data_IF_650303270863
#
_entry.id   IF_650303270863
#
_cell.length_a   1.000
_cell.length_b   1.000
_cell.length_c   1.000
_cell.angle_alpha   90.00
_cell.angle_beta   90.00
_cell.angle_gamma   90.00
#
_symmetry.space_group_name_H-M   'P 1'
#
loop_
_entity.id
_entity.type
_entity.pdbx_description
1 polymer ?
#
# COMPACT_ATOMS: atom_id res chain seq x y z
N UNK A 1 5.79 5.27 3.21
CA UNK A 1 4.39 4.91 3.00
C UNK A 1 4.28 3.83 1.41
N UNK A 2 3.42 2.97 1.01
CA UNK A 2 4.01 1.82 -0.02
C UNK A 2 2.44 1.70 -0.70
N UNK A 3 2.48 1.98 -2.10
CA UNK A 3 1.16 2.17 -2.56
C UNK A 3 1.58 0.56 -3.20
N UNK A 4 0.17 -0.52 -3.00
CA UNK A 4 0.02 -1.94 -3.39
C UNK A 4 -1.12 -2.07 -4.33
N UNK A 5 -1.43 -3.13 -4.74
CA UNK A 5 -2.69 -3.37 -5.81
C UNK A 5 -3.01 -4.39 -4.49
N UNK A 6 -4.42 -5.19 -5.27
CA UNK A 6 -5.33 -6.31 -3.96
C UNK A 6 -4.64 -7.53 -3.87
N UNK A 7 -3.44 -7.75 -4.45
CA UNK A 7 -2.66 -9.13 -3.71
C UNK A 7 -1.40 -8.77 -3.17
N UNK A 8 -0.96 -7.76 -3.26
CA UNK A 8 0.09 -7.05 -2.18
C UNK A 8 0.24 -6.38 -1.24
N UNK A 9 -1.41 -6.37 -0.59
CA UNK A 9 -1.56 -5.41 0.33
C UNK A 9 -1.51 -6.03 2.06
N UNK A 10 -1.43 -7.37 1.63
CA UNK A 10 -0.56 -8.01 3.03
C UNK A 10 0.74 -7.97 3.33
N UNK A 11 1.68 -8.07 2.32
CA UNK A 11 3.08 -7.91 1.98
C UNK A 11 3.27 -6.55 2.64
N UNK A 12 2.31 -5.63 2.04
CA UNK A 12 2.67 -3.96 2.52
C UNK A 12 2.49 -3.69 3.74
N UNK A 13 1.35 -4.30 4.82
CA UNK A 13 1.20 -4.49 5.87
C UNK A 13 2.04 -4.58 6.93
N UNK A 14 2.52 -5.94 6.58
CA UNK A 14 3.43 -6.64 7.05
C UNK A 14 4.83 -5.74 6.89
N UNK A 15 5.56 -5.23 5.65
CA UNK A 15 6.50 -4.41 5.85
C UNK A 15 6.58 -3.05 6.82
N UNK A 16 5.18 -2.67 6.64
CA UNK A 16 4.92 -0.90 7.77
C UNK A 16 4.98 -1.69 9.14
N UNK A 17 4.57 -2.91 9.71
CA UNK A 17 4.49 -3.06 10.96
C UNK A 17 5.89 -3.46 11.58
N UNK A 18 6.70 -4.09 10.37
CA UNK A 18 8.14 -4.53 11.23
C UNK A 18 9.35 -3.19 11.05
N UNK A 19 8.68 -2.53 10.21
CA UNK A 19 9.84 -0.97 10.17
C UNK A 19 9.13 0.01 11.60
N UNK A 20 7.65 -0.07 11.60
CA UNK A 20 7.59 0.83 12.62
C UNK A 20 6.88 0.29 13.76
N UNK A 21 6.91 -0.72 13.95
CA UNK A 21 6.33 -1.42 14.88
C UNK A 21 4.93 -1.49 15.35
N UNK A 22 4.21 -0.80 14.66
CA UNK A 22 2.79 -0.01 15.03
C UNK A 22 2.24 -0.37 14.06
N UNK A 23 0.76 -0.49 14.31
CA UNK A 23 -0.21 -0.69 13.33
C UNK A 23 -0.37 0.19 12.12
N UNK A 24 -0.32 0.16 10.77
CA UNK A 24 -0.45 0.59 9.77
C UNK A 24 -1.82 1.11 9.95
N UNK A 25 -1.91 2.32 8.99
CA UNK A 25 -2.85 2.84 8.20
C UNK A 25 -3.27 2.50 6.75
N UNK A 26 -4.62 1.99 6.35
CA UNK A 26 -4.48 1.81 5.43
C UNK A 26 -5.92 2.03 4.58
N UNK A 27 -5.34 2.51 3.67
CA UNK A 27 -6.59 3.62 2.70
C UNK A 27 -6.61 3.65 1.41
N UNK A 28 -7.69 2.84 0.51
CA UNK A 28 -7.97 2.38 -0.72
C UNK A 28 -8.06 3.88 -1.35
N UNK A 29 -7.41 3.99 -2.87
CA UNK A 29 -7.08 5.13 -3.41
C UNK A 29 -7.97 4.84 -4.59
N UNK A 30 -8.62 6.33 -5.44
CA UNK A 30 -9.42 6.30 -6.27
C UNK A 30 -8.11 6.28 -7.30
N UNK A 31 -8.27 4.99 -8.09
CA UNK A 31 -8.15 4.44 -9.75
C UNK A 31 -8.13 5.12 -10.32
N UNK A 32 -8.74 6.22 -10.43
CA UNK A 32 -9.48 7.38 -11.55
C UNK A 32 -8.59 8.31 -11.78
N UNK A 33 -7.83 8.70 -10.22
CA UNK A 33 -7.24 9.80 -10.07
C UNK A 33 -5.46 10.20 -10.27
N UNK A 34 -5.04 8.57 -9.76
CA UNK A 34 -3.45 8.57 -9.61
C UNK A 34 -3.23 7.47 -10.69
N UNK A 35 -1.73 7.97 -11.35
CA UNK A 35 -1.51 6.55 -12.81
C UNK A 35 -0.21 6.39 -11.87
N UNK A 36 -0.38 5.84 -10.35
CA UNK A 36 0.54 5.41 -9.52
C UNK A 36 0.37 3.72 -9.45
N UNK A 37 1.46 3.28 -9.37
CA UNK A 37 1.43 1.39 -9.70
C UNK A 37 1.90 0.94 -8.22
N UNK A 38 1.66 -0.62 -8.73
CA UNK A 38 1.96 -1.23 -7.03
C UNK A 38 3.55 -1.38 -7.41
N UNK A 39 4.11 -0.72 -6.10
CA UNK A 39 5.91 -1.26 -5.57
C UNK A 39 6.34 -2.43 -6.56
N UNK A 40 6.00 -3.54 -6.10
CA UNK A 40 6.10 -5.30 -5.83
C UNK A 40 5.96 -5.70 -7.30
N UNK A 41 4.48 -5.66 -7.98
CA UNK A 41 4.44 -5.54 -9.58
C UNK A 41 4.00 -5.21 -10.71
N UNK A 42 4.06 -3.63 -10.35
CA UNK A 42 3.73 -2.29 -11.45
C UNK A 42 2.17 -2.60 -12.00
N UNK A 43 1.64 -3.73 -11.47
CA UNK A 43 0.21 -3.64 -11.91
C UNK A 43 -0.39 -2.51 -10.85
N UNK A 44 -1.81 -1.69 -11.20
CA UNK A 44 -2.49 -0.98 -10.94
C UNK A 44 -2.90 -0.96 -9.33
N UNK A 45 -2.37 0.24 -8.60
CA UNK A 45 -2.37 0.60 -6.81
C UNK A 45 -3.72 0.57 -6.68
N UNK A 46 -4.44 -0.10 -5.71
CA UNK A 46 -5.41 0.56 -5.07
C UNK A 46 -5.76 0.98 -3.73
N UNK A 47 -3.99 0.75 -2.92
CA UNK A 47 -4.45 0.48 -1.69
C UNK A 47 -3.15 1.72 -1.36
N UNK A 48 -3.28 2.06 -0.52
CA UNK A 48 -1.75 3.15 0.09
C UNK A 48 -1.96 2.78 1.98
N UNK A 49 -0.40 2.18 2.02
CA UNK A 49 -0.26 1.36 3.71
C UNK A 49 0.86 3.05 4.03
N UNK A 50 0.71 2.95 4.99
CA UNK A 50 1.66 4.31 5.59
C UNK A 50 1.20 3.97 7.27
N UNK A 51 2.58 4.68 8.16
CA UNK A 51 2.28 4.81 9.32
C UNK A 51 2.57 6.73 9.21
N UNK A 52 1.59 7.02 9.96
CA UNK A 52 1.15 8.14 10.42
C UNK A 52 0.91 9.22 9.61
#
# INVERSE_FOLDING_TARGET
MIYCCEEHVELALDVIVDDYYTAPKLEKIDEEKISTTCEYCRNMAVYVVANS
#
